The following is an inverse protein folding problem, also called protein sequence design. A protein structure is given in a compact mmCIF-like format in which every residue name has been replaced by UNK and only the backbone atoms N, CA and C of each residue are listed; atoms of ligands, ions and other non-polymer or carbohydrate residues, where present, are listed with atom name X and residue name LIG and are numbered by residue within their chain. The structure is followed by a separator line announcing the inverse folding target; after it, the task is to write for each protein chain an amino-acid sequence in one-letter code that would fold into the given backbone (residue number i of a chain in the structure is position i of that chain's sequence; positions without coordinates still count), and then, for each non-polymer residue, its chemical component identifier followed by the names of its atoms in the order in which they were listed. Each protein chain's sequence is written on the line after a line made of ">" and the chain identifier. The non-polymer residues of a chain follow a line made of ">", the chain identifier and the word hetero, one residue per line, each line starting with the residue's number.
data_IF_455480356564
#
_entry.id   IF_455480356564
#
_cell.length_a   1.000
_cell.length_b   1.000
_cell.length_c   1.000
_cell.angle_alpha   90.00
_cell.angle_beta   90.00
_cell.angle_gamma   90.00
#
_symmetry.space_group_name_H-M   'P 1'
#
loop_
_entity.id
_entity.type
_entity.pdbx_description
1 polymer ?
#
# COMPACT_ATOMS: atom_id res chain seq x y z
N UNK A 1 -8.46 13.92 -2.09
CA UNK A 1 -8.99 14.77 -2.89
C UNK A 1 -8.02 16.38 -3.27
N UNK A 2 -7.06 16.60 -2.68
CA UNK A 2 -6.34 17.83 -2.95
C UNK A 2 -5.27 17.64 -4.34
N UNK A 3 -5.03 16.29 -4.32
CA UNK A 3 -4.01 15.62 -5.19
C UNK A 3 -4.54 15.51 -6.45
N UNK A 4 -6.42 15.32 -6.82
CA UNK A 4 -6.75 14.85 -7.51
C UNK A 4 -7.07 16.29 -8.44
N UNK A 5 -7.54 17.50 -7.52
CA UNK A 5 -7.49 19.02 -8.49
C UNK A 5 -6.38 19.17 -8.41
N UNK A 6 -5.28 19.49 -7.75
CA UNK A 6 -3.96 19.77 -8.46
C UNK A 6 -3.36 18.78 -9.57
N UNK A 7 -3.91 17.33 -9.37
CA UNK A 7 -3.70 16.79 -11.35
C UNK A 7 -4.71 17.34 -12.05
N UNK A 8 -6.03 17.51 -12.21
CA UNK A 8 -6.80 18.16 -12.75
C UNK A 8 -6.69 19.14 -13.57
N UNK A 9 -5.90 20.49 -12.85
CA UNK A 9 -5.49 21.72 -13.23
C UNK A 9 -3.97 21.54 -13.44
N UNK A 10 -2.71 20.61 -13.61
CA UNK A 10 -2.09 20.70 -14.42
C UNK A 10 -1.89 20.35 -15.69
N UNK A 11 -2.78 19.55 -15.60
CA UNK A 11 -3.67 18.58 -17.37
C UNK A 11 -4.09 19.81 -17.63
N UNK A 12 -5.17 20.91 -17.03
CA UNK A 12 -5.49 21.86 -17.97
C UNK A 12 -4.23 22.59 -18.38
N UNK A 13 -3.08 22.99 -18.58
CA UNK A 13 -2.07 24.00 -18.62
C UNK A 13 -1.87 25.02 -17.45
N UNK A 14 -1.93 24.43 -15.92
CA UNK A 14 -1.32 25.62 -14.98
C UNK A 14 -0.06 24.95 -14.88
N UNK A 15 0.68 26.35 -14.60
CA UNK A 15 2.01 26.63 -13.97
C UNK A 15 2.46 25.65 -12.47
N UNK A 16 3.23 24.32 -12.84
CA UNK A 16 3.72 23.92 -11.19
C UNK A 16 4.62 24.48 -10.75
N UNK A 17 4.74 24.90 -9.37
CA UNK A 17 5.79 25.07 -9.10
C UNK A 17 6.92 24.44 -9.02
N UNK A 18 8.00 25.30 -9.59
CA UNK A 18 9.47 24.77 -9.79
C UNK A 18 9.92 23.54 -8.79
N UNK A 19 9.79 23.50 -7.67
CA UNK A 19 10.16 22.38 -6.74
C UNK A 19 9.55 21.07 -6.61
N UNK A 20 8.12 21.06 -6.92
CA UNK A 20 7.59 20.01 -7.39
C UNK A 20 8.01 19.49 -8.64
N UNK A 21 8.27 20.04 -9.95
CA UNK A 21 8.55 19.32 -11.09
C UNK A 21 10.02 18.93 -10.90
N UNK A 22 10.95 19.21 -10.11
CA UNK A 22 12.14 18.77 -9.81
C UNK A 22 11.92 17.66 -9.07
N UNK A 23 11.00 17.04 -7.82
CA UNK A 23 10.73 16.12 -7.43
C UNK A 23 10.22 15.02 -8.38
N UNK A 24 9.39 15.64 -9.05
CA UNK A 24 8.40 14.49 -9.86
C UNK A 24 9.79 13.70 -10.92
N UNK A 25 10.59 14.92 -11.48
CA UNK A 25 11.75 14.43 -12.22
C UNK A 25 13.08 13.50 -11.61
N UNK A 26 13.21 13.22 -10.60
CA UNK A 26 13.92 12.53 -9.96
C UNK A 26 13.26 11.40 -8.66
N UNK A 27 12.69 10.56 -9.12
CA UNK A 27 12.13 9.69 -8.52
C UNK A 27 12.78 8.53 -7.05
N UNK A 28 14.13 8.51 -7.22
CA UNK A 28 15.19 8.22 -6.56
C UNK A 28 15.41 9.38 -5.37
N UNK A 29 15.11 10.38 -5.21
CA UNK A 29 15.28 11.73 -4.07
C UNK A 29 13.77 11.69 -3.56
N UNK A 30 12.78 11.42 -4.34
CA UNK A 30 11.49 11.41 -3.32
C UNK A 30 11.31 10.20 -2.66
N UNK A 31 12.14 8.79 -3.04
CA UNK A 31 11.99 7.53 -2.60
C UNK A 31 12.77 7.60 -1.62
N UNK A 32 14.34 8.43 -1.13
CA UNK A 32 14.95 8.71 -0.34
C UNK A 32 15.00 9.60 1.06
N UNK A 33 13.87 10.42 0.33
CA UNK A 33 13.68 11.20 1.60
C UNK A 33 12.21 10.96 2.30
N UNK A 34 11.26 9.93 1.38
CA UNK A 34 10.39 9.38 1.87
C UNK A 34 11.14 7.98 2.87
N UNK A 35 11.71 7.31 2.51
CA UNK A 35 12.78 6.06 3.02
C UNK A 35 13.28 6.65 4.57
N UNK A 36 14.02 8.10 4.23
CA UNK A 36 14.51 8.73 5.67
C UNK A 36 13.55 9.05 6.52
N UNK A 37 12.37 9.44 6.31
CA UNK A 37 11.33 9.67 7.03
C UNK A 37 10.38 8.70 7.60
N UNK A 38 10.61 7.45 6.82
CA UNK A 38 9.91 6.25 7.45
C UNK A 38 10.55 5.79 8.85
N UNK A 39 12.17 5.54 8.27
CA UNK A 39 13.19 5.25 9.50
C UNK A 39 13.03 5.88 10.44
N UNK A 40 13.09 7.41 10.67
CA UNK A 40 13.17 8.35 11.52
C UNK A 40 11.76 7.84 12.44
N UNK A 41 10.47 7.44 11.80
CA UNK A 41 9.27 7.17 12.70
C UNK A 41 9.83 5.66 13.45
N UNK A 42 10.18 4.66 12.59
CA UNK A 42 10.73 3.04 12.89
C UNK A 42 11.69 3.64 14.01
N UNK A 43 12.58 4.23 14.40
CA UNK A 43 13.69 4.48 15.37
C UNK A 43 13.17 4.36 16.51
N UNK A 44 11.72 4.92 16.82
CA UNK A 44 11.43 5.28 17.89
C UNK A 44 10.58 4.29 18.26
N UNK A 45 11.63 3.04 18.94
CA UNK A 45 11.26 2.00 19.85
C UNK A 45 10.35 2.06 20.74
N UNK A 46 9.42 1.60 20.62
CA UNK A 46 8.47 1.40 21.57
C UNK A 46 8.34 0.20 22.66
N UNK A 47 8.89 0.50 24.13
CA UNK A 47 8.65 -0.91 25.14
C UNK A 47 7.32 -0.53 25.70
N UNK A 48 6.82 -1.72 25.20
CA UNK A 48 5.40 -2.23 25.36
C UNK A 48 4.80 -2.80 27.21
N UNK A 49 4.59 -1.38 27.50
CA UNK A 49 4.40 -1.62 28.82
C UNK A 49 3.28 -1.83 29.09
N UNK A 50 2.77 -3.47 29.35
CA UNK A 50 1.82 -3.88 29.46
C UNK A 50 1.70 -3.95 30.91
N UNK A 51 0.76 -3.27 31.56
CA UNK A 51 0.11 -3.49 32.49
C UNK A 51 0.22 -1.96 33.68
N UNK A 52 0.63 -1.14 33.35
CA UNK A 52 0.78 0.23 34.18
C UNK A 52 -0.50 1.11 33.55
N UNK A 53 -1.25 1.69 34.63
CA UNK A 53 -2.05 3.16 34.31
C UNK A 53 -0.99 4.31 34.12
N UNK A 54 -1.07 5.14 32.83
CA UNK A 54 -0.64 5.62 32.39
C UNK A 54 -0.52 6.92 32.67
N UNK A 55 0.76 7.40 33.50
CA UNK A 55 1.01 8.88 33.63
C UNK A 55 0.89 9.49 33.07
N UNK A 56 0.33 10.81 33.52
CA UNK A 56 -0.33 12.20 32.63
C UNK A 56 0.41 12.64 31.47
N UNK A 57 2.28 12.14 31.92
CA UNK A 57 3.43 12.59 30.93
C UNK A 57 3.17 12.17 30.00
N UNK A 58 2.99 10.39 30.45
CA UNK A 58 3.12 9.01 29.39
C UNK A 58 1.73 8.98 28.62
N UNK A 59 0.88 10.18 29.00
CA UNK A 59 -0.03 10.23 27.98
C UNK A 59 0.33 11.24 27.19
N UNK A 60 0.89 12.24 27.34
CA UNK A 60 1.67 13.03 26.10
C UNK A 60 2.14 12.90 25.43
N UNK A 61 2.99 12.03 25.99
CA UNK A 61 4.17 11.45 25.12
C UNK A 61 3.89 10.41 23.82
N UNK A 62 2.69 9.28 24.46
CA UNK A 62 1.58 8.48 23.56
C UNK A 62 0.50 9.30 22.58
N UNK A 63 -0.14 10.36 23.05
CA UNK A 63 -0.55 11.49 22.19
C UNK A 63 0.42 12.14 21.34
N UNK A 64 1.05 12.66 21.69
CA UNK A 64 2.31 13.18 20.55
C UNK A 64 2.65 12.54 19.75
N UNK A 65 2.95 11.07 19.88
CA UNK A 65 3.58 9.79 19.14
C UNK A 65 2.39 8.92 18.49
N UNK A 66 1.39 9.75 18.46
CA UNK A 66 -0.01 8.83 17.68
C UNK A 66 -0.36 10.03 16.88
N UNK A 67 -0.21 11.41 17.03
CA UNK A 67 -0.45 12.77 16.47
C UNK A 67 0.42 12.34 14.94
N UNK A 68 1.77 12.49 15.24
CA UNK A 68 3.00 12.12 14.97
C UNK A 68 2.97 11.20 14.11
N UNK A 69 2.71 9.83 14.30
CA UNK A 69 2.65 8.68 13.20
C UNK A 69 1.60 8.92 12.65
N UNK A 70 0.28 9.40 12.46
CA UNK A 70 -0.87 9.87 12.21
C UNK A 70 -0.35 10.99 11.43
N UNK A 71 0.11 11.60 11.24
CA UNK A 71 0.25 12.66 10.02
C UNK A 71 1.46 12.63 9.62
N UNK A 72 2.74 12.04 9.96
CA UNK A 72 4.23 11.60 8.61
C UNK A 72 3.86 10.35 7.86
N UNK A 73 3.19 9.48 8.55
CA UNK A 73 2.82 8.57 7.80
C UNK A 73 2.24 8.83 6.21
N UNK A 74 0.99 9.41 6.39
CA UNK A 74 0.07 9.82 4.69
C UNK A 74 1.29 10.62 4.66
N UNK A 75 1.45 11.53 5.30
CA UNK A 75 2.89 13.02 4.37
C UNK A 75 4.12 11.98 3.63
N UNK A 76 4.50 10.96 4.29
CA UNK A 76 5.62 10.15 3.82
C UNK A 76 5.09 9.05 2.76
N UNK A 77 3.39 8.72 2.35
CA UNK A 77 2.85 7.97 1.43
C UNK A 77 2.53 9.36 0.29
N UNK A 78 2.31 9.97 1.06
CA UNK A 78 1.79 11.50 -0.51
C UNK A 78 3.16 11.56 -0.78
N UNK A 79 4.59 11.48 -0.55
CA UNK A 79 6.07 11.55 -1.18
C UNK A 79 6.44 10.66 -1.93
N UNK A 80 5.56 9.62 -1.43
CA UNK A 80 6.34 8.48 -2.17
C UNK A 80 5.08 8.14 -3.71
N UNK A 81 3.91 8.56 -3.29
CA UNK A 81 3.44 8.54 -4.56
C UNK A 81 3.61 10.01 -5.52
N UNK A 82 4.18 10.78 -4.40
CA UNK A 82 3.89 12.25 -5.85
C UNK A 82 5.00 11.96 -7.19
N UNK A 83 6.08 11.28 -7.12
CA UNK A 83 6.50 11.06 -8.56
C UNK A 83 5.71 10.22 -9.43
N UNK A 84 5.06 8.93 -9.23
CA UNK A 84 4.17 8.73 -9.70
C UNK A 84 3.34 8.99 -10.53
N UNK A 85 2.93 10.03 -9.71
CA UNK A 85 1.66 10.92 -10.59
C UNK A 85 2.11 12.19 -11.24
N UNK A 86 3.43 12.67 -10.96
CA UNK A 86 4.42 13.66 -11.49
C UNK A 86 4.95 13.66 -12.34
N UNK A 87 5.53 12.21 -12.39
CA UNK A 87 7.06 11.85 -12.48
C UNK A 87 6.76 11.78 -14.29
N UNK A 88 7.86 11.59 -15.09
CA UNK A 88 7.61 11.59 -16.71
C UNK A 88 7.08 11.04 -17.40
N UNK A 89 5.94 10.87 -17.40
CA UNK A 89 5.01 9.75 -18.50
C UNK A 89 5.46 9.31 -19.11
N UNK A 90 6.42 9.25 -20.31
CA UNK A 90 6.93 8.98 -21.48
C UNK A 90 8.40 8.08 -21.29
N UNK A 91 8.86 8.30 -20.34
CA UNK A 91 10.49 7.59 -20.25
C UNK A 91 11.25 7.56 -19.07
N UNK A 92 9.90 6.75 -18.19
CA UNK A 92 10.39 5.90 -16.61
C UNK A 92 10.29 4.31 -16.55
N UNK A 93 11.71 4.28 -16.38
CA UNK A 93 12.18 2.09 -16.36
C UNK A 93 10.78 1.72 -14.94
N UNK A 94 10.15 2.90 -14.45
CA UNK A 94 9.04 2.40 -13.64
C UNK A 94 7.96 2.44 -14.32
N UNK A 95 7.34 2.76 -15.22
CA UNK A 95 6.11 2.71 -15.88
C UNK A 95 6.48 1.73 -16.77
N UNK A 96 7.81 0.83 -17.09
CA UNK A 96 8.00 -0.53 -17.66
C UNK A 96 7.52 -1.26 -16.78
N UNK A 97 7.88 -1.23 -16.16
CA UNK A 97 7.75 -2.47 -14.66
C UNK A 97 6.12 -2.61 -14.73
N UNK A 98 5.49 -0.93 -13.87
CA UNK A 98 4.33 -1.10 -13.76
C UNK A 98 3.18 -2.06 -15.32
N UNK A 99 3.82 -1.90 -16.44
CA UNK A 99 3.34 -1.83 -17.67
C UNK A 99 3.31 -3.81 -17.62
N UNK A 100 4.21 -4.39 -16.69
CA UNK A 100 4.25 -6.13 -17.31
C UNK A 100 3.06 -6.19 -16.62
N UNK A 101 3.27 -7.64 -17.53
CA UNK A 101 1.89 -8.70 -17.33
C UNK A 101 1.62 -9.31 -15.27
N UNK A 102 2.86 -9.40 -14.89
CA UNK A 102 2.97 -9.36 -13.71
C UNK A 102 2.32 -8.34 -12.76
N UNK A 103 2.88 -7.27 -12.78
CA UNK A 103 2.87 -6.28 -12.14
C UNK A 103 1.08 -5.80 -12.37
N UNK A 104 0.30 -5.80 -13.80
CA UNK A 104 -0.74 -5.77 -14.23
C UNK A 104 -1.34 -6.90 -13.05
N UNK A 105 -1.30 -7.88 -13.62
CA UNK A 105 -1.54 -9.17 -12.75
C UNK A 105 -1.83 -9.09 -11.03
N UNK A 106 -0.78 -8.57 -10.41
CA UNK A 106 -0.78 -8.40 -8.71
C UNK A 106 -2.00 -7.38 -8.51
N UNK A 107 -1.90 -6.32 -9.38
CA UNK A 107 -2.50 -4.84 -8.94
C UNK A 107 -3.88 -5.71 -8.93
N UNK A 108 -4.42 -6.43 -9.90
CA UNK A 108 -5.86 -7.25 -10.60
C UNK A 108 -5.97 -8.53 -9.19
N UNK A 109 -5.39 -8.92 -8.68
CA UNK A 109 -5.22 -9.67 -7.38
C UNK A 109 -5.32 -8.82 -5.80
N UNK A 110 -5.08 -7.92 -5.99
CA UNK A 110 -4.24 -6.77 -4.85
C UNK A 110 -5.96 -6.95 -3.97
N UNK A 111 -6.91 -7.25 -4.12
CA UNK A 111 -7.86 -6.83 -3.43
C UNK A 111 -8.45 -8.44 -2.61
N UNK A 112 -7.82 -9.54 -3.67
CA UNK A 112 -7.44 -11.12 -2.76
C UNK A 112 -6.47 -11.06 -1.59
N UNK A 113 -5.54 -10.60 -2.20
CA UNK A 113 -4.30 -10.18 -1.42
C UNK A 113 -4.58 -9.38 0.19
N UNK A 114 -5.50 -8.19 0.12
CA UNK A 114 -5.31 -7.55 1.17
C UNK A 114 -6.82 -8.38 2.38
N UNK A 115 -7.51 -9.43 1.17
CA UNK A 115 -8.75 -10.09 2.33
C UNK A 115 -7.96 -10.99 3.35
N UNK A 116 -7.25 -11.86 2.22
CA UNK A 116 -6.48 -13.13 2.94
C UNK A 116 -5.29 -13.37 3.36
N UNK A 117 -4.13 -11.94 3.17
CA UNK A 117 -2.92 -11.47 4.25
C UNK A 117 -3.19 -11.84 5.41
N UNK A 118 -3.98 -11.27 6.22
CA UNK A 118 -4.47 -11.61 7.35
C UNK A 118 -4.86 -13.00 8.07
N UNK A 119 -5.36 -13.16 7.14
CA UNK A 119 -5.77 -14.50 7.15
C UNK A 119 -4.77 -15.65 7.53
N UNK A 120 -3.80 -15.29 6.37
CA UNK A 120 -2.81 -16.09 6.35
C UNK A 120 -1.27 -15.63 7.10
N UNK A 121 -1.31 -14.62 7.76
CA UNK A 121 -0.37 -14.02 9.09
C UNK A 121 -0.75 -14.78 10.26
N UNK A 122 -2.30 -14.73 10.49
CA UNK A 122 -2.71 -15.37 11.73
C UNK A 122 -2.62 -16.95 11.62
N UNK A 123 -2.73 -18.10 10.77
CA UNK A 123 -2.52 -19.13 10.29
C UNK A 123 -1.06 -19.26 10.73
N UNK A 124 -0.52 -18.77 10.08
CA UNK A 124 1.49 -19.08 10.47
C UNK A 124 2.09 -18.63 11.46
N UNK A 125 1.69 -17.52 12.05
CA UNK A 125 1.63 -17.67 13.54
C UNK A 125 1.50 -18.56 14.45
N UNK A 126 -0.10 -19.02 14.43
CA UNK A 126 -0.04 -20.18 15.14
C UNK A 126 0.72 -21.53 15.21
N UNK A 127 1.08 -21.57 13.72
CA UNK A 127 2.04 -22.85 13.16
C UNK A 127 3.64 -22.87 14.01
N UNK A 128 3.93 -21.11 14.16
CA UNK A 128 4.99 -20.80 14.64
C UNK A 128 4.91 -21.26 16.20
N UNK A 129 4.03 -20.78 17.09
CA UNK A 129 3.71 -21.09 17.95
C UNK A 129 3.47 -22.82 18.54
N UNK A 130 3.10 -23.67 17.76
CA UNK A 130 2.95 -24.79 17.67
C UNK A 130 3.96 -25.63 17.50
N UNK A 131 5.65 -24.99 17.34
CA UNK A 131 6.61 -25.66 16.75
C UNK A 131 6.83 -26.19 15.60
N UNK A 132 5.66 -25.85 14.97
CA UNK A 132 5.55 -26.92 13.49
C UNK A 132 6.03 -26.12 12.37
N UNK A 133 6.69 -24.72 12.30
CA UNK A 133 7.18 -24.03 11.38
C UNK A 133 8.47 -23.92 11.64
N UNK A 134 9.27 -23.96 10.39
CA UNK A 134 11.24 -23.43 10.47
C UNK A 134 11.01 -21.84 10.81
N UNK A 135 12.03 -22.13 12.05
CA UNK A 135 12.66 -20.57 12.69
C UNK A 135 13.32 -19.65 11.53
N UNK A 136 13.44 -20.16 10.54
CA UNK A 136 13.80 -19.19 9.68
C UNK A 136 12.77 -18.10 9.03
N UNK A 137 13.25 -16.79 9.52
CA UNK A 137 12.17 -15.76 8.95
C UNK A 137 12.21 -15.67 7.19
N UNK A 138 12.91 -15.91 6.67
CA UNK A 138 13.16 -16.32 5.05
C UNK A 138 11.97 -16.73 4.78
N UNK A 139 12.04 -17.99 5.33
CA UNK A 139 11.05 -19.13 5.13
C UNK A 139 9.68 -18.85 5.65
N UNK A 140 9.33 -18.51 6.61
CA UNK A 140 8.24 -17.90 7.15
C UNK A 140 7.15 -16.69 6.00
N UNK A 141 8.30 -15.78 6.14
CA UNK A 141 7.78 -14.91 4.88
C UNK A 141 7.35 -15.83 3.58
N UNK A 142 8.44 -16.47 3.22
CA UNK A 142 7.76 -16.90 2.02
C UNK A 142 6.62 -17.81 1.73
N UNK A 143 6.03 -18.50 2.77
CA UNK A 143 5.04 -19.53 3.04
C UNK A 143 3.58 -18.51 3.56
N UNK A 144 4.08 -17.45 3.90
CA UNK A 144 2.91 -16.35 3.90
C UNK A 144 2.20 -15.45 3.06
N UNK A 145 3.66 -15.23 1.97
CA UNK A 145 3.33 -14.76 0.65
C UNK A 145 2.76 -16.09 -0.35
N UNK A 146 3.27 -17.38 -0.13
CA UNK A 146 2.86 -18.42 -1.28
C UNK A 146 1.28 -18.50 -0.58
N UNK A 147 1.16 -18.74 0.70
CA UNK A 147 -0.44 -18.79 1.27
C UNK A 147 -1.52 -17.53 0.53
N UNK A 148 -0.85 -16.45 1.13
CA UNK A 148 -1.75 -15.28 0.48
C UNK A 148 -2.12 -15.02 -0.67
N UNK A 149 -1.19 -15.53 -1.66
CA UNK A 149 -0.74 -15.52 -3.01
C UNK A 149 -1.45 -16.53 -3.70
N UNK A 150 -2.00 -17.64 -3.58
CA UNK A 150 -2.59 -18.84 -3.83
C UNK A 150 -4.06 -18.47 -3.42
N UNK A 151 -4.58 -18.38 -1.96
CA UNK A 151 -5.52 -17.55 -1.50
C UNK A 151 -6.56 -16.51 -2.28
N UNK A 152 -5.37 -15.86 -2.40
CA UNK A 152 -6.01 -14.10 -3.47
C UNK A 152 -6.40 -14.82 -4.55
N UNK A 153 -5.39 -15.78 -5.50
CA UNK A 153 -5.59 -16.17 -7.19
C UNK A 153 -7.03 -17.22 -7.17
N UNK A 154 -7.02 -18.36 -6.37
CA UNK A 154 -8.52 -19.04 -5.90
C UNK A 154 -9.43 -18.20 -5.60
N UNK A 155 -9.54 -17.15 -4.77
CA UNK A 155 -10.53 -16.00 -4.94
C UNK A 155 -10.82 -15.53 -6.01
N UNK A 156 -9.85 -14.57 -6.74
CA UNK A 156 -10.10 -13.87 -8.02
C UNK A 156 -11.06 -14.71 -8.97
N UNK A 157 -10.49 -16.26 -9.41
CA UNK A 157 -10.29 -16.40 -10.37
C UNK A 157 -11.91 -17.30 -10.15
N UNK A 158 -12.30 -17.78 -9.16
CA UNK A 158 -13.86 -18.49 -8.53
C UNK A 158 -14.88 -17.39 -8.17
N UNK A 159 -14.42 -16.10 -7.58
CA UNK A 159 -15.17 -15.25 -7.29
C UNK A 159 -15.58 -14.23 -8.00
N UNK A 160 -14.43 -13.20 -8.12
CA UNK A 160 -14.38 -12.35 -8.35
C UNK A 160 -14.61 -12.37 -10.16
N UNK A 161 -13.91 -13.00 -10.64
CA UNK A 161 -14.49 -13.11 -12.13
C UNK A 161 -15.63 -13.54 -12.77
N UNK A 162 -16.32 -14.49 -12.09
CA UNK A 162 -17.75 -14.96 -12.60
C UNK A 162 -18.43 -14.00 -12.18
N UNK A 163 -18.31 -12.88 -10.61
CA UNK A 163 -19.07 -11.94 -10.05
C UNK A 163 -19.29 -10.52 -11.21
N UNK A 164 -18.11 -10.27 -11.63
CA UNK A 164 -17.84 -9.53 -12.80
C UNK A 164 -18.67 -9.56 -14.08
N UNK A 165 -18.15 -10.59 -14.07
CA UNK A 165 -19.31 -10.58 -16.00
C UNK A 165 -20.70 -11.06 -15.21
N UNK A 166 -20.90 -11.16 -14.31
CA UNK A 166 -22.71 -11.59 -14.13
C UNK A 166 -23.09 -10.11 -13.87
N UNK A 167 -22.55 -9.50 -13.19
CA UNK A 167 -22.90 -7.80 -13.44
C UNK A 167 -22.71 -6.88 -14.33
N UNK A 168 -21.69 -7.21 -15.20
CA UNK A 168 -21.48 -6.98 -16.79
C UNK A 168 -22.91 -7.30 -17.67
N UNK A 169 -23.40 -8.45 -17.31
CA UNK A 169 -24.03 -8.84 -18.11
C UNK A 169 -25.66 -8.38 -17.71
N UNK A 170 -25.56 -8.05 -16.64
CA UNK A 170 -27.32 -7.55 -15.87
C UNK A 170 -27.40 -6.02 -16.41
N UNK A 171 -26.02 -5.18 -16.03
CA UNK A 171 -26.09 -3.95 -16.63
C UNK A 171 -26.06 -4.07 -18.31
N UNK A 172 -25.88 -4.19 -19.08
CA UNK A 172 -25.92 -4.24 -20.12
C UNK A 172 -26.84 -4.42 -21.30
N UNK A 173 -28.43 -5.63 -19.76
CA UNK A 173 -29.58 -5.86 -20.76
C UNK A 173 -30.24 -4.49 -19.89
N UNK A 174 -29.64 -4.01 -19.07
CA UNK A 174 -30.77 -2.67 -18.59
C UNK A 174 -30.45 -1.48 -19.05
N UNK A 175 -29.79 -1.38 -20.33
CA UNK A 175 -28.97 -0.17 -21.07
C UNK A 175 -30.44 -0.32 -22.55
N UNK A 176 -30.28 -2.00 -22.88
CA UNK A 176 -31.06 -2.11 -24.07
C UNK A 176 -32.71 -2.04 -23.66
N UNK A 177 -33.34 -1.88 -22.33
CA UNK A 177 -34.44 -1.84 -22.18
C UNK A 177 -35.28 -0.08 -21.42
N UNK A 178 -34.19 0.58 -21.78
CA UNK A 178 -34.62 2.13 -21.71
C UNK A 178 -34.31 2.75 -23.33
#
# INVERSE_FOLDING_TARGET
>A
MALALASAWVARGGLLWLPLRALGRYPAVSWGLADLVYWTTQQAHFPEVVGSRPGATELLETATQTLARTTLLPLAAMLLVLPAVFGPQHRGAIRRLLRTRTMVWLGTVSYGIYLWHFVAIGETCQWILEDRFPESVVLQLAAVLALTLSAAAVSYYLLERPCVRLAQALTSQRALHL
#
